data_IF_442666647992
#
_entry.id   IF_442666647992
#
_cell.length_a   1.000
_cell.length_b   1.000
_cell.length_c   1.000
_cell.angle_alpha   90.00
_cell.angle_beta   90.00
_cell.angle_gamma   90.00
#
_symmetry.space_group_name_H-M   'P 1'
#
loop_
_entity.id
_entity.type
_entity.pdbx_description
1 polymer ?
#
# COMPACT_ATOMS: atom_id res chain seq x y z
N UNK A 1 33.51 5.21 24.62
CA UNK A 1 32.50 5.71 23.87
C UNK A 1 32.00 5.43 22.26
N UNK A 2 33.33 4.92 22.06
CA UNK A 2 32.28 4.45 20.47
C UNK A 2 31.98 2.90 20.97
N UNK A 3 32.14 2.19 21.61
CA UNK A 3 31.64 1.11 22.12
C UNK A 3 29.78 1.22 22.18
N UNK A 4 29.23 2.13 22.86
CA UNK A 4 28.13 2.91 23.34
C UNK A 4 27.63 2.65 21.84
N UNK A 5 27.98 4.20 21.25
CA UNK A 5 27.64 4.16 19.41
C UNK A 5 27.52 2.94 18.51
N UNK A 6 27.87 1.71 18.41
CA UNK A 6 27.58 0.46 17.92
C UNK A 6 26.50 0.23 18.26
N UNK A 7 25.81 -0.05 19.88
CA UNK A 7 25.15 -0.89 20.41
C UNK A 7 23.49 -0.15 19.80
N UNK A 8 23.54 0.81 20.24
CA UNK A 8 22.14 1.64 20.27
C UNK A 8 21.57 1.01 18.75
N UNK A 9 22.20 1.29 17.29
CA UNK A 9 21.20 1.14 16.15
C UNK A 9 21.32 -0.45 16.09
N UNK A 10 22.18 -1.67 16.84
CA UNK A 10 21.36 -2.84 17.00
C UNK A 10 20.19 -3.29 17.48
N UNK A 11 20.22 -2.38 18.84
CA UNK A 11 19.22 -2.84 19.65
C UNK A 11 17.92 -3.11 19.13
N UNK A 12 17.88 -1.12 18.20
CA UNK A 12 16.63 -0.59 17.46
C UNK A 12 16.53 -1.63 16.24
N UNK A 13 17.31 -2.05 15.78
CA UNK A 13 17.10 -2.65 14.67
C UNK A 13 16.44 -4.34 14.95
N UNK A 14 16.94 -4.82 16.12
CA UNK A 14 16.18 -5.94 16.94
C UNK A 14 15.00 -5.93 17.54
N UNK A 15 14.31 -4.95 17.99
CA UNK A 15 13.31 -4.52 18.39
C UNK A 15 12.05 -4.22 17.46
N UNK A 16 12.34 -3.51 15.95
CA UNK A 16 11.73 -3.44 14.87
C UNK A 16 11.94 -4.70 14.24
N UNK A 17 12.17 -5.66 14.28
CA UNK A 17 12.44 -6.92 13.87
C UNK A 17 11.03 -7.60 14.72
N UNK A 18 11.00 -8.02 15.91
CA UNK A 18 10.33 -8.31 16.66
C UNK A 18 8.63 -7.26 16.59
N UNK A 19 8.94 -6.45 16.25
CA UNK A 19 7.82 -5.50 16.05
C UNK A 19 7.04 -5.40 14.78
N UNK A 20 7.59 -5.83 14.01
CA UNK A 20 7.70 -6.49 12.51
C UNK A 20 6.72 -7.69 12.51
N UNK A 21 7.66 -8.54 13.22
CA UNK A 21 7.18 -10.42 13.04
C UNK A 21 5.71 -10.15 13.84
N UNK A 22 5.30 -9.74 15.24
CA UNK A 22 4.14 -9.17 15.48
C UNK A 22 3.29 -8.93 14.97
N UNK A 23 3.21 -7.67 14.21
CA UNK A 23 2.47 -7.18 12.78
C UNK A 23 1.99 -8.38 12.37
N UNK A 24 2.80 -8.92 11.67
CA UNK A 24 3.20 -10.08 10.40
C UNK A 24 2.15 -11.75 11.03
N UNK A 25 2.17 -11.62 12.33
CA UNK A 25 1.60 -12.63 12.71
C UNK A 25 0.30 -11.96 13.44
N UNK A 26 -0.04 -11.36 13.80
CA UNK A 26 -1.30 -10.08 13.88
C UNK A 26 -2.36 -10.55 12.91
N UNK A 27 -1.99 -9.60 11.43
CA UNK A 27 -1.88 -9.80 9.89
C UNK A 27 -2.60 -11.02 9.44
N UNK A 28 -1.85 -12.22 9.80
CA UNK A 28 -1.57 -13.73 9.54
C UNK A 28 -3.70 -14.26 10.20
N UNK A 29 -3.68 -13.74 11.63
CA UNK A 29 -4.84 -14.28 12.25
C UNK A 29 -5.98 -13.08 11.85
N UNK A 30 -5.74 -11.92 11.43
CA UNK A 30 -7.04 -11.31 10.80
C UNK A 30 -7.79 -11.57 9.55
N UNK A 31 -6.63 -12.62 8.86
CA UNK A 31 -6.90 -12.91 7.12
C UNK A 31 -7.11 -14.62 7.32
N UNK A 32 -6.98 -14.67 8.47
CA UNK A 32 -7.71 -16.38 8.73
C UNK A 32 -9.01 -16.16 9.60
N UNK A 33 -9.83 -15.21 9.64
CA UNK A 33 -10.78 -14.68 10.59
C UNK A 33 -11.42 -14.12 9.23
N UNK A 34 -11.25 -13.78 8.33
CA UNK A 34 -11.46 -13.20 7.10
C UNK A 34 -11.51 -11.63 7.52
N UNK A 35 -11.06 -10.87 8.50
CA UNK A 35 -11.11 -9.49 8.33
C UNK A 35 -9.48 -9.09 7.56
N UNK A 36 -10.81 -8.73 5.91
CA UNK A 36 -8.78 -8.34 5.29
C UNK A 36 -9.00 -7.16 5.36
N UNK A 37 -9.45 -5.97 5.50
CA UNK A 37 -9.36 -4.62 6.04
C UNK A 37 -7.81 -4.56 7.11
N UNK A 38 -8.13 -4.95 8.64
CA UNK A 38 -7.42 -5.24 9.68
C UNK A 38 -6.21 -5.74 8.64
N UNK A 39 -6.33 -7.39 8.27
CA UNK A 39 -5.10 -7.85 7.81
C UNK A 39 -4.23 -7.28 7.14
N UNK A 40 -4.65 -6.42 6.15
CA UNK A 40 -3.97 -5.40 5.43
C UNK A 40 -3.33 -4.41 6.13
N UNK A 41 -3.91 -3.59 6.87
CA UNK A 41 -3.34 -2.45 8.06
C UNK A 41 -2.23 -3.38 8.66
N UNK A 42 -2.31 -4.45 9.30
CA UNK A 42 -0.96 -4.99 10.26
C UNK A 42 -0.07 -5.66 9.20
N UNK A 43 -0.35 -5.76 7.90
CA UNK A 43 0.50 -6.40 6.66
C UNK A 43 1.78 -4.65 6.62
N UNK A 44 1.22 -4.27 6.10
CA UNK A 44 1.64 -3.28 6.14
C UNK A 44 2.34 -2.44 7.18
N UNK A 45 1.62 -2.21 8.16
CA UNK A 45 2.39 -1.98 9.23
C UNK A 45 4.35 -2.97 9.43
N UNK A 46 3.60 -4.02 9.26
CA UNK A 46 4.79 -5.13 8.97
C UNK A 46 6.15 -4.43 8.19
N UNK A 47 5.72 -4.43 7.09
CA UNK A 47 6.41 -3.87 5.83
C UNK A 47 6.96 -2.82 6.04
N UNK A 48 6.54 -1.61 6.71
CA UNK A 48 6.40 -0.36 6.94
C UNK A 48 8.53 -0.50 7.58
N UNK A 49 8.51 -1.17 8.67
CA UNK A 49 9.34 -1.29 9.59
C UNK A 49 10.64 -2.26 8.80
N UNK A 50 10.26 -2.89 7.47
CA UNK A 50 11.31 -3.58 6.66
C UNK A 50 12.63 -4.18 7.16
N UNK A 51 12.32 -4.95 8.35
CA UNK A 51 13.23 -5.41 8.73
C UNK A 51 12.49 -6.84 8.90
N UNK A 52 11.42 -7.31 8.77
CA UNK A 52 11.20 -8.54 8.49
C UNK A 52 10.94 -9.49 7.08
N UNK A 53 11.14 -9.80 6.90
CA UNK A 53 10.88 -10.89 5.47
C UNK A 53 9.97 -9.66 4.51
N UNK A 54 10.29 -8.66 3.72
CA UNK A 54 9.60 -8.03 2.80
C UNK A 54 8.76 -8.93 1.83
N UNK A 55 9.64 -9.79 1.32
CA UNK A 55 8.73 -10.58 0.22
C UNK A 55 8.04 -11.42 1.16
N UNK A 56 7.65 -11.89 2.05
CA UNK A 56 6.39 -12.92 2.97
C UNK A 56 5.64 -12.39 2.35
N UNK A 57 5.72 -11.29 3.31
CA UNK A 57 4.73 -9.73 3.65
C UNK A 57 4.34 -9.62 2.12
N UNK A 58 5.05 -9.28 1.12
CA UNK A 58 4.15 -9.13 -0.28
C UNK A 58 3.45 -10.30 -0.55
N UNK A 59 4.31 -11.70 -0.75
CA UNK A 59 3.06 -13.13 -1.06
C UNK A 59 1.81 -12.99 -0.12
N UNK A 60 1.79 -12.26 1.21
CA UNK A 60 0.46 -12.39 2.14
C UNK A 60 -0.74 -11.45 1.68
N UNK A 61 -0.03 -10.26 1.24
CA UNK A 61 -0.85 -9.12 0.63
C UNK A 61 -1.28 -9.82 -0.51
N UNK A 62 -0.64 -10.92 -1.91
CA UNK A 62 -1.57 -11.19 -2.74
C UNK A 62 -2.17 -12.17 -2.54
N UNK A 63 -1.42 -12.80 -1.41
CA UNK A 63 -3.20 -13.84 -0.89
C UNK A 63 -4.10 -13.45 0.07
N UNK A 64 -4.54 -12.26 0.57
CA UNK A 64 -5.01 -11.31 0.51
C UNK A 64 -6.05 -11.09 -0.22
N UNK A 65 -5.63 -10.51 -1.62
CA UNK A 65 -6.45 -10.30 -2.32
C UNK A 65 -6.90 -11.73 -3.90
N UNK A 66 -6.08 -12.44 -3.26
CA UNK A 66 -6.76 -13.71 -3.98
C UNK A 66 -7.92 -14.43 -3.07
N UNK A 67 -7.89 -14.27 -1.74
CA UNK A 67 -8.55 -14.62 -0.64
C UNK A 67 -10.38 -13.95 -0.99
N UNK A 68 -10.00 -12.41 -1.17
CA UNK A 68 -11.09 -11.37 -1.21
C UNK A 68 -11.63 -11.76 -2.53
N UNK A 69 -10.96 -11.61 -3.42
CA UNK A 69 -11.70 -11.90 -4.78
C UNK A 69 -12.82 -13.14 -4.91
N UNK A 70 -12.32 -14.41 -4.22
CA UNK A 70 -12.78 -15.87 -4.09
C UNK A 70 -13.92 -15.29 -3.04
N UNK A 71 -14.03 -14.32 -2.28
CA UNK A 71 -15.43 -13.70 -1.05
C UNK A 71 -16.43 -13.10 -1.94
N UNK A 72 -15.59 -11.83 -2.99
CA UNK A 72 -16.50 -11.43 -4.23
C UNK A 72 -17.84 -12.15 -4.83
N UNK A 73 -16.94 -13.46 -5.65
CA UNK A 73 -17.33 -14.37 -6.40
C UNK A 73 -18.60 -15.13 -5.68
N UNK A 74 -18.64 -15.62 -4.23
CA UNK A 74 -19.62 -16.28 -3.31
C UNK A 74 -20.58 -14.98 -3.14
N UNK A 75 -20.61 -13.97 -2.88
CA UNK A 75 -21.10 -12.41 -2.61
C UNK A 75 -22.05 -12.72 -3.73
N UNK A 76 -21.15 -12.62 -5.44
CA UNK A 76 -21.92 -12.43 -6.62
C UNK A 76 -23.23 -13.85 -6.33
N UNK A 77 -22.57 -14.78 -6.37
CA UNK A 77 -23.61 -15.83 -6.03
C UNK A 77 -25.09 -15.90 -5.53
N UNK A 78 -24.86 -15.27 -4.28
CA UNK A 78 -25.77 -14.94 -3.17
C UNK A 78 -26.88 -13.58 -3.72
N UNK A 79 -26.43 -12.94 -5.07
CA UNK A 79 -26.79 -11.61 -5.10
C UNK A 79 -26.32 -10.38 -4.57
N UNK A 80 -25.29 -10.57 -3.31
CA UNK A 80 -25.04 -9.40 -2.71
C UNK A 80 -24.25 -8.18 -3.42
N UNK A 81 -24.63 -8.04 -4.33
CA UNK A 81 -24.04 -6.64 -5.35
C UNK A 81 -23.11 -5.55 -4.61
N UNK A 82 -23.65 -4.93 -3.60
CA UNK A 82 -23.12 -3.74 -3.31
C UNK A 82 -22.13 -4.70 -1.91
N UNK A 83 -22.16 -5.51 -1.73
CA UNK A 83 -21.12 -5.99 -0.23
C UNK A 83 -19.88 -6.36 -1.44
N UNK A 84 -20.18 -7.40 -3.07
CA UNK A 84 -19.43 -7.53 -3.75
C UNK A 84 -18.46 -6.01 -4.56
N UNK A 85 -18.98 -5.04 -4.32
CA UNK A 85 -18.74 -3.69 -5.07
C UNK A 85 -17.74 -3.56 -4.33
N UNK A 86 -17.76 -3.30 -2.39
CA UNK A 86 -17.40 -3.01 -1.60
C UNK A 86 -15.63 -3.55 -1.48
N UNK A 87 -16.14 -4.71 -1.51
CA UNK A 87 -14.82 -5.77 -1.54
C UNK A 87 -14.08 -5.81 -2.69
N UNK A 88 -14.40 -5.42 -3.74
CA UNK A 88 -13.96 -4.94 -5.28
C UNK A 88 -13.48 -3.51 -5.49
N UNK A 89 -13.95 -2.49 -4.56
CA UNK A 89 -12.73 -0.98 -4.20
C UNK A 89 -11.86 -1.33 -3.60
N UNK A 90 -12.56 -2.20 -2.55
CA UNK A 90 -11.25 -2.35 -1.93
C UNK A 90 -9.49 -3.30 -2.20
N UNK A 91 -10.32 -4.03 -2.78
CA UNK A 91 -9.13 -4.94 -3.38
C UNK A 91 -8.65 -4.26 -4.89
N UNK A 92 -9.24 -2.74 -5.38
CA UNK A 92 -8.88 -2.40 -6.47
C UNK A 92 -7.83 -1.37 -5.73
N UNK A 93 -8.11 -0.60 -4.66
CA UNK A 93 -6.98 0.23 -4.04
C UNK A 93 -5.98 -0.11 -3.54
N UNK A 94 -5.78 -1.99 -3.12
CA UNK A 94 -4.96 -2.65 -2.53
C UNK A 94 -3.97 -3.09 -3.44
N UNK A 95 -4.35 -3.27 -4.38
CA UNK A 95 -3.73 -3.97 -5.78
C UNK A 95 -2.83 -3.11 -6.13
N UNK A 96 -1.60 -3.47 -6.23
CA UNK A 96 -0.17 -2.42 -6.98
C UNK A 96 -0.33 -3.34 -8.57
N UNK A 97 -1.28 -3.83 -9.11
CA UNK A 97 -1.19 -4.65 -9.99
C UNK A 97 -2.46 -4.18 -10.67
N UNK A 98 -2.41 -3.61 -11.81
CA UNK A 98 -3.63 -3.62 -12.62
C UNK A 98 -4.26 -5.09 -13.27
N UNK A 99 -5.13 -5.73 -12.36
CA UNK A 99 -5.68 -6.61 -12.25
C UNK A 99 -7.08 -6.87 -13.65
N UNK A 100 -6.82 -7.33 -14.60
CA UNK A 100 -7.90 -6.95 -15.88
C UNK A 100 -8.99 -7.94 -14.94
N UNK A 101 -8.89 -8.85 -14.14
CA UNK A 101 -10.10 -9.70 -13.47
C UNK A 101 -10.75 -8.22 -12.70
N UNK A 102 -10.22 -7.96 -11.92
CA UNK A 102 -10.76 -6.82 -10.60
C UNK A 102 -11.68 -5.87 -11.69
N UNK A 103 -10.56 -5.29 -12.64
CA UNK A 103 -11.66 -4.31 -13.64
C UNK A 103 -12.83 -5.08 -13.93
N UNK A 104 -13.06 -6.29 -14.79
CA UNK A 104 -13.65 -7.09 -15.23
C UNK A 104 -15.05 -7.06 -14.32
N UNK A 105 -14.74 -7.57 -13.15
CA UNK A 105 -15.94 -7.72 -11.87
C UNK A 105 -16.42 -6.88 -11.90
N UNK A 106 -15.73 -5.78 -11.16
CA UNK A 106 -16.44 -4.47 -11.23
C UNK A 106 -17.05 -3.64 -12.23
N UNK A 107 -16.85 -3.31 -13.56
CA UNK A 107 -17.60 -3.68 -14.36
C UNK A 107 -18.83 -4.47 -14.33
N UNK A 108 -18.66 -5.45 -13.81
CA UNK A 108 -19.77 -6.34 -14.03
C UNK A 108 -21.00 -5.83 -12.98
N UNK A 109 -20.64 -5.83 -11.88
CA UNK A 109 -20.96 -5.41 -10.29
C UNK A 109 -21.81 -4.47 -11.05
N UNK A 110 -20.71 -3.14 -11.42
CA UNK A 110 -21.76 -1.87 -11.62
C UNK A 110 -23.01 -2.00 -12.37
N UNK A 111 -22.78 -2.71 -13.38
CA UNK A 111 -23.99 -2.92 -14.38
C UNK A 111 -24.68 -3.43 -13.72
N UNK A 112 -24.95 -5.02 -12.80
CA UNK A 112 -25.61 -5.49 -12.26
C UNK A 112 -26.42 -4.42 -10.94
N UNK A 113 -26.00 -3.78 -10.40
CA UNK A 113 -26.55 -2.09 -9.45
C UNK A 113 -27.23 -1.12 -10.42
N UNK A 114 -26.77 -0.89 -11.34
CA UNK A 114 -27.39 0.30 -12.13
C UNK A 114 -28.39 -0.11 -13.08
N UNK A 115 -28.62 -1.32 -12.96
CA UNK A 115 -29.94 -1.98 -13.25
C UNK A 115 -31.31 -1.60 -11.88
N UNK A 116 -30.51 -1.36 -11.14
CA UNK A 116 -31.57 -0.86 -10.24
C UNK A 116 -31.38 0.55 -10.07
N UNK A 117 -32.69 1.34 -10.45
CA UNK A 117 -32.79 2.10 -10.47
C UNK A 117 -32.88 2.98 -9.53
N UNK A 118 -32.10 3.24 -8.64
CA UNK A 118 -32.34 3.81 -6.55
C UNK A 118 -31.46 4.30 -6.57
N UNK A 119 -31.35 6.08 -6.42
CA UNK A 119 -30.68 7.12 -5.68
C UNK A 119 -29.70 7.04 -4.59
N UNK A 120 -30.65 6.06 -3.72
CA UNK A 120 -30.04 5.36 -2.13
C UNK A 120 -28.99 3.97 -2.48
N UNK A 121 -29.17 3.74 -3.88
CA UNK A 121 -28.16 2.99 -3.57
C UNK A 121 -26.95 3.66 -4.69
N UNK A 122 -26.93 4.59 -5.22
CA UNK A 122 -26.18 5.23 -5.69
C UNK A 122 -25.63 6.05 -4.90
N UNK A 123 -26.32 6.81 -4.20
CA UNK A 123 -25.79 7.32 -2.66
C UNK A 123 -24.46 6.52 -1.94
N UNK A 124 -24.96 5.20 -1.76
CA UNK A 124 -24.38 4.17 -1.37
C UNK A 124 -23.12 3.91 -1.75
N UNK A 125 -22.90 3.77 -2.91
CA UNK A 125 -21.68 3.51 -4.26
C UNK A 125 -20.80 4.50 -3.93
N UNK A 126 -21.32 5.73 -3.45
CA UNK A 126 -20.16 6.91 -3.92
C UNK A 126 -19.57 6.78 -1.91
N UNK A 127 -20.52 6.75 -0.79
CA UNK A 127 -20.13 6.48 0.42
C UNK A 127 -19.06 5.45 0.18
N UNK A 128 -19.23 4.44 -0.43
CA UNK A 128 -18.26 3.25 -0.28
C UNK A 128 -16.64 3.55 -0.98
N UNK A 129 -16.99 4.17 -2.02
CA UNK A 129 -16.07 4.79 -2.37
C UNK A 129 -14.66 5.86 -2.02
N UNK A 130 -15.92 6.70 -0.89
CA UNK A 130 -15.05 7.30 0.02
C UNK A 130 -14.74 6.94 1.26
N UNK A 131 -15.31 6.20 2.04
CA UNK A 131 -14.89 5.28 3.01
C UNK A 131 -13.55 4.73 2.33
N UNK A 132 -13.45 3.98 1.23
CA UNK A 132 -12.39 3.00 0.81
C UNK A 132 -11.44 3.80 1.13
N UNK A 133 -11.37 4.69 0.05
CA UNK A 133 -10.26 5.71 -0.51
C UNK A 133 -9.90 6.44 0.91
N UNK A 134 -10.80 6.58 2.00
CA UNK A 134 -9.91 7.53 3.16
C UNK A 134 -9.29 6.37 3.90
N UNK A 135 -10.04 5.22 4.12
CA UNK A 135 -9.19 3.87 4.40
C UNK A 135 -7.68 4.01 4.44
N UNK A 136 -7.36 3.53 2.82
CA UNK A 136 -6.12 3.62 2.40
C UNK A 136 -5.33 4.19 2.54
N UNK A 137 -5.99 5.78 2.26
CA UNK A 137 -5.40 6.81 2.99
C UNK A 137 -4.79 6.75 4.35
N UNK A 138 -5.31 6.21 4.81
CA UNK A 138 -5.20 6.60 6.32
C UNK A 138 -4.35 5.39 6.58
N UNK A 139 -4.17 4.15 6.28
CA UNK A 139 -3.84 3.27 6.24
C UNK A 139 -2.19 3.31 5.75
N UNK A 140 -1.90 3.53 4.06
CA UNK A 140 -0.89 4.11 3.98
C UNK A 140 -0.42 4.74 4.30
N UNK A 141 0.73 5.05 5.30
CA UNK A 141 1.45 6.33 5.96
C UNK A 141 2.11 6.83 4.31
N UNK A 142 2.05 8.27 4.60
CA UNK A 142 2.30 9.25 3.44
C UNK A 142 3.78 9.18 3.75
N UNK A 143 4.12 8.03 4.83
CA UNK A 143 5.90 8.35 4.75
C UNK A 143 6.31 7.73 4.19
N UNK A 144 7.51 7.97 3.14
CA UNK A 144 8.62 7.98 2.45
C UNK A 144 10.24 7.07 3.15
N UNK A 145 10.28 5.74 2.99
CA UNK A 145 11.69 5.29 3.58
C UNK A 145 12.38 4.81 2.67
N UNK A 146 14.11 4.80 2.90
CA UNK A 146 14.43 4.42 2.07
C UNK A 146 14.33 3.03 2.04
N UNK A 147 14.75 2.85 0.51
CA UNK A 147 14.25 1.29 -0.27
C UNK A 147 13.07 1.63 -0.85
N UNK A 148 12.72 2.62 -0.65
CA UNK A 148 11.48 2.50 -1.56
C UNK A 148 11.62 3.17 -2.76
N UNK A 149 10.72 2.65 -4.06
CA UNK A 149 11.19 3.01 -5.75
C UNK A 149 10.64 4.13 -6.02
N UNK A 150 11.24 5.20 -6.78
CA UNK A 150 10.79 5.94 -7.51
C UNK A 150 9.47 6.77 -7.68
N UNK A 151 9.26 5.62 -8.48
CA UNK A 151 7.52 5.48 -8.67
C UNK A 151 6.94 5.81 -7.40
N UNK A 152 7.18 4.90 -6.52
CA UNK A 152 6.07 4.87 -4.98
C UNK A 152 6.25 6.32 -4.94
N UNK A 153 7.22 7.07 -4.67
CA UNK A 153 7.71 8.37 -4.11
C UNK A 153 7.36 9.66 -4.89
N UNK A 154 7.29 9.00 -6.08
CA UNK A 154 5.62 10.60 -7.24
C UNK A 154 4.45 9.93 -6.85
N UNK A 155 4.38 8.80 -6.69
CA UNK A 155 2.91 8.52 -6.30
C UNK A 155 2.69 9.12 -4.52
N UNK A 156 3.04 9.48 -3.81
CA UNK A 156 2.78 9.36 -2.52
C UNK A 156 2.96 11.49 -2.59
N UNK A 157 4.00 12.12 -3.19
CA UNK A 157 4.10 13.13 -3.58
C UNK A 157 3.45 14.42 -4.83
N UNK A 158 3.74 13.60 -5.40
CA UNK A 158 3.19 13.84 -7.12
C UNK A 158 4.56 14.51 -7.55
N UNK A 159 4.11 14.70 -8.67
CA UNK A 159 5.84 15.62 -9.94
C UNK A 159 6.17 16.61 -9.21
N UNK A 160 7.58 16.02 -9.02
CA UNK A 160 8.67 16.71 -8.33
C UNK A 160 8.73 17.82 -8.88
N UNK A 161 9.16 19.23 -8.54
CA UNK A 161 10.06 20.36 -8.96
C UNK A 161 11.00 20.25 -9.65
N UNK A 162 12.00 19.85 -9.37
CA UNK A 162 13.35 19.66 -10.05
C UNK A 162 13.27 18.06 -10.23
N UNK A 163 13.96 17.36 -11.62
CA UNK A 163 14.25 15.68 -11.51
C UNK A 163 15.84 15.81 -12.48
N UNK A 164 16.87 15.19 -11.75
CA UNK A 164 18.25 15.06 -12.05
C UNK A 164 18.69 14.13 -12.38
N UNK A 165 19.30 13.51 -13.63
CA UNK A 165 19.23 11.90 -13.66
C UNK A 165 20.50 11.83 -14.00
N UNK A 166 21.41 10.84 -13.66
CA UNK A 166 22.94 10.55 -13.93
C UNK A 166 23.21 8.95 -14.34
N UNK A 167 22.98 8.70 -15.55
CA UNK A 167 24.06 6.87 -15.44
C UNK A 167 25.31 6.93 -15.84
N UNK A 168 25.57 6.30 -15.81
CA UNK A 168 27.02 5.37 -15.46
C UNK A 168 26.90 3.71 -15.79
N UNK A 169 27.86 3.25 -16.46
CA UNK A 169 27.72 2.18 -16.72
C UNK A 169 27.34 0.84 -16.37
N UNK A 170 26.82 0.71 -15.26
CA UNK A 170 26.06 -0.05 -14.16
C UNK A 170 25.24 0.25 -13.50
N UNK A 171 25.11 1.87 -12.98
CA UNK A 171 23.90 2.55 -12.10
C UNK A 171 23.50 4.07 -12.88
N UNK A 172 21.98 3.87 -12.61
CA UNK A 172 21.40 4.84 -12.70
C UNK A 172 21.34 6.19 -11.22
N UNK A 173 21.50 6.90 -11.54
CA UNK A 173 21.25 8.23 -10.30
C UNK A 173 20.34 8.66 -10.24
N UNK A 174 19.52 8.97 -9.78
CA UNK A 174 18.40 10.48 -9.61
C UNK A 174 18.00 10.85 -8.59
N UNK A 175 18.20 12.23 -9.04
CA UNK A 175 17.11 13.24 -7.35
C UNK A 175 16.41 13.72 -7.91
N UNK A 176 15.42 13.42 -7.11
CA UNK A 176 13.70 14.62 -7.39
C UNK A 176 13.86 15.96 -6.18
N UNK A 177 13.69 16.58 -6.51
CA UNK A 177 13.47 17.77 -5.66
C UNK A 177 12.07 18.19 -5.26
N UNK A 178 11.45 18.36 -3.82
CA UNK A 178 10.31 18.76 -3.75
C UNK A 178 10.38 19.97 -2.90
N UNK A 179 9.84 20.95 -2.76
CA UNK A 179 9.47 21.85 -1.58
C UNK A 179 8.25 21.66 -1.21
N UNK A 180 8.08 20.86 0.46
CA UNK A 180 7.07 20.96 1.53
C UNK A 180 6.87 21.56 1.97
N UNK A 181 6.25 22.49 2.69
CA UNK A 181 5.97 23.44 4.09
C UNK A 181 7.05 24.44 3.59
N UNK A 182 7.39 25.01 2.51
CA UNK A 182 8.36 25.92 2.50
C UNK A 182 9.97 25.21 3.13
N UNK A 183 10.42 24.06 3.12
CA UNK A 183 11.07 23.37 2.93
C UNK A 183 11.58 22.52 1.48
N UNK A 184 12.52 22.95 1.34
CA UNK A 184 13.73 21.98 -0.08
C UNK A 184 13.89 20.40 0.27
N UNK A 185 13.44 19.59 -0.09
CA UNK A 185 13.73 17.90 -0.04
C UNK A 185 14.26 17.65 -1.06
N UNK A 186 15.49 16.90 -1.06
CA UNK A 186 16.29 15.83 -1.98
C UNK A 186 16.39 14.57 -1.33
N UNK A 187 15.28 13.65 -2.70
CA UNK A 187 15.75 12.40 -3.06
C UNK A 187 16.56 11.81 -3.56
N UNK A 188 17.46 11.23 -3.04
CA UNK A 188 18.30 10.08 -3.69
C UNK A 188 18.59 8.95 -3.91
N UNK A 189 18.08 8.32 -5.79
CA UNK A 189 18.08 7.20 -6.17
C UNK A 189 19.03 6.24 -6.47
N UNK A 190 19.05 4.93 -6.37
CA UNK A 190 20.30 4.34 -6.82
C UNK A 190 19.77 3.02 -7.75
N UNK A 191 19.44 2.87 -9.44
CA UNK A 191 18.99 2.05 -9.84
C UNK A 191 17.30 2.07 -9.12
N UNK A 192 16.31 3.28 -9.30
CA UNK A 192 15.39 3.53 -8.95
C UNK A 192 15.22 3.21 -7.50
N UNK A 193 15.91 2.77 -6.73
CA UNK A 193 15.56 2.43 -5.21
C UNK A 193 16.05 4.12 -3.97
N UNK A 194 15.36 4.50 -3.45
CA UNK A 194 15.51 5.64 -2.59
C UNK A 194 16.70 5.12 -1.66
N UNK A 195 17.77 6.18 -1.49
CA UNK A 195 18.85 5.67 -0.80
C UNK A 195 19.46 6.34 0.02
N UNK A 196 18.74 7.77 -0.09
CA UNK A 196 19.19 9.29 1.09
C UNK A 196 17.82 10.05 0.78
N UNK A 197 18.05 10.85 1.58
CA UNK A 197 16.67 12.14 1.94
C UNK A 197 17.57 12.94 2.45
N UNK A 198 17.83 14.21 1.75
CA UNK A 198 18.55 15.38 2.59
C UNK A 198 17.43 16.71 2.78
N UNK A 199 17.14 16.94 3.79
CA UNK A 199 16.36 18.27 4.17
C UNK A 199 17.07 19.68 3.86
N UNK A 200 16.88 20.46 3.26
CA UNK A 200 17.21 22.16 3.51
C UNK A 200 16.66 22.76 4.09
#
# INVERSE_FOLDING_TARGET
ISEIKSITPKIHLKADNKLSEIYFEKGDMFLKNENYEEAYKYYVNANELNTYNPEKIKIKIESLIIRLLNNVYNLLQNKDNLLAYEKLHFAKNISRVSSNNINFLMDYVEYQISSINSDKIRQRMINIIQDKQEFITSTSKEDIYLGDFIKDVINILGEPVEKVERVNFQNSYTMLIYDIKDKEYKFFFKNQILIDVERN
#
